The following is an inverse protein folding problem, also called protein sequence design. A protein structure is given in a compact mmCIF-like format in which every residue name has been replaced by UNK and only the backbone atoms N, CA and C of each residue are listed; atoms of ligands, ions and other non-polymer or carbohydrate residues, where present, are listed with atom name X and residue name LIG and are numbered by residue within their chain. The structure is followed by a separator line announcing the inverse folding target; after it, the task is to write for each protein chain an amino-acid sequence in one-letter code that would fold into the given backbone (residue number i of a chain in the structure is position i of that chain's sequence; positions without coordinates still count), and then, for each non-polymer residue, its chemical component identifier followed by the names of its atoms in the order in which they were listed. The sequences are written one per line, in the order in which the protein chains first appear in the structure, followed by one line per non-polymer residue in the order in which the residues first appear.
data_IF_753823145681
#
_entry.id   IF_753823145681
#
_cell.length_a   1.000
_cell.length_b   1.000
_cell.length_c   1.000
_cell.angle_alpha   90.00
_cell.angle_beta   90.00
_cell.angle_gamma   90.00
#
_symmetry.space_group_name_H-M   'P 1'
#
loop_
_entity.id
_entity.type
_entity.pdbx_description
1 polymer ?
#
# COMPACT_ATOMS: atom_id res chain seq x y z
N UNK A 1 15.44 -13.76 4.19
CA UNK A 1 14.29 -13.09 3.73
C UNK A 1 14.28 -11.88 5.01
N UNK A 2 14.17 -10.90 4.33
CA UNK A 2 13.71 -9.69 4.98
C UNK A 2 12.16 -9.47 4.42
N UNK A 3 11.48 -9.43 5.79
CA UNK A 3 9.58 -9.45 5.37
C UNK A 3 9.44 -8.61 4.71
N UNK A 4 8.70 -8.21 3.69
CA UNK A 4 8.17 -7.26 2.22
C UNK A 4 7.41 -6.50 3.00
N UNK A 5 6.89 -6.54 4.19
CA UNK A 5 5.83 -6.18 5.25
C UNK A 5 6.40 -5.22 6.70
N UNK A 6 6.76 -3.99 6.32
CA UNK A 6 7.51 -3.14 7.75
C UNK A 6 6.58 -1.74 7.43
N UNK A 7 5.11 -1.70 7.74
CA UNK A 7 4.30 -0.93 8.41
C UNK A 7 4.30 -1.50 10.06
N UNK A 8 4.69 -0.33 10.66
CA UNK A 8 4.58 -0.37 11.89
C UNK A 8 2.57 -1.27 12.41
N UNK A 9 1.99 -0.52 11.99
CA UNK A 9 0.14 -1.09 12.01
C UNK A 9 0.23 -2.45 11.57
N UNK A 10 0.97 -3.07 10.59
CA UNK A 10 0.98 -4.38 10.26
C UNK A 10 1.69 -5.20 11.17
N UNK A 11 2.76 -4.88 11.59
CA UNK A 11 3.73 -5.66 12.53
C UNK A 11 3.07 -5.85 14.02
N UNK A 12 2.31 -4.62 14.72
CA UNK A 12 1.39 -4.88 15.50
C UNK A 12 -0.11 -6.67 15.39
N UNK A 13 -0.65 -5.91 14.32
CA UNK A 13 -1.52 -6.97 13.86
C UNK A 13 -1.08 -8.41 14.36
N UNK A 14 0.24 -8.31 13.37
CA UNK A 14 0.90 -9.84 12.97
C UNK A 14 1.21 -10.45 14.15
N UNK A 15 1.56 -9.90 15.25
CA UNK A 15 2.54 -10.00 16.50
C UNK A 15 1.19 -11.61 16.82
N UNK A 16 0.30 -11.52 16.98
CA UNK A 16 -0.65 -12.33 17.30
C UNK A 16 -0.85 -13.62 16.01
N UNK A 17 -0.32 -14.03 15.00
CA UNK A 17 -0.43 -14.95 13.87
C UNK A 17 0.63 -15.95 14.28
N UNK A 18 0.13 -17.18 13.94
CA UNK A 18 0.97 -18.19 14.12
C UNK A 18 2.14 -18.00 12.84
N UNK A 19 3.76 -18.14 13.02
CA UNK A 19 4.50 -17.38 12.30
C UNK A 19 4.08 -18.10 10.59
N UNK A 20 4.54 -19.36 10.41
CA UNK A 20 4.45 -20.31 9.35
C UNK A 20 2.90 -20.02 8.51
N UNK A 21 1.98 -19.29 9.48
CA UNK A 21 0.79 -19.26 8.52
C UNK A 21 0.75 -17.82 8.11
N UNK A 22 1.36 -16.57 8.82
CA UNK A 22 1.63 -15.74 8.60
C UNK A 22 2.61 -15.69 7.33
N UNK A 23 3.29 -16.38 6.92
CA UNK A 23 4.45 -16.13 6.00
C UNK A 23 3.70 -16.45 4.57
N UNK A 24 2.96 -17.64 4.50
CA UNK A 24 2.01 -18.42 3.88
C UNK A 24 1.07 -16.92 3.30
N UNK A 25 0.45 -16.57 4.14
CA UNK A 25 -0.93 -15.51 3.84
C UNK A 25 -0.09 -14.02 3.45
N UNK A 26 1.25 -13.86 4.10
CA UNK A 26 1.68 -13.12 3.42
C UNK A 26 2.36 -12.63 1.56
N UNK A 27 3.01 -14.22 1.47
CA UNK A 27 3.26 -14.67 0.20
C UNK A 27 2.15 -14.59 -0.96
N UNK A 28 1.05 -15.44 -0.40
CA UNK A 28 -0.30 -15.06 -0.89
C UNK A 28 -0.95 -13.97 -1.08
N UNK A 29 -0.80 -12.71 -0.51
CA UNK A 29 -1.09 -11.58 -0.38
C UNK A 29 -0.18 -10.24 -1.43
N UNK A 30 0.86 -10.94 -1.60
CA UNK A 30 2.08 -10.34 -1.98
C UNK A 30 1.60 -10.49 -4.20
N UNK A 31 1.46 -12.01 -4.33
CA UNK A 31 1.13 -12.22 -5.37
C UNK A 31 -0.25 -11.65 -5.72
N UNK A 32 -1.43 -11.52 -5.11
CA UNK A 32 -2.94 -10.79 -5.40
C UNK A 32 -2.60 -9.91 -5.52
N UNK A 33 -1.83 -9.11 -4.47
CA UNK A 33 -1.70 -7.38 -5.00
C UNK A 33 -1.37 -7.28 -6.18
N UNK A 34 0.32 -7.75 -6.48
CA UNK A 34 0.62 -7.65 -7.80
C UNK A 34 -0.16 -8.23 -8.80
N UNK A 35 -1.45 -8.82 -9.03
CA UNK A 35 -1.91 -9.08 -10.06
C UNK A 35 -3.15 -8.17 -9.94
N UNK A 36 -4.18 -7.21 -8.83
CA UNK A 36 -4.89 -6.42 -8.71
C UNK A 36 -3.91 -4.98 -9.23
N UNK A 37 -2.53 -4.90 -9.05
CA UNK A 37 -1.73 -3.68 -9.06
C UNK A 37 -1.76 -4.01 -11.34
N UNK A 38 -1.51 -4.93 -11.52
CA UNK A 38 -1.60 -4.69 -12.68
C UNK A 38 -2.70 -4.65 -13.86
N UNK A 39 -3.83 -4.90 -13.21
CA UNK A 39 -4.55 -4.72 -14.04
C UNK A 39 -5.36 -3.39 -13.49
N UNK A 40 -4.57 -2.33 -13.18
CA UNK A 40 -4.93 -0.88 -13.19
C UNK A 40 -3.76 -0.38 -13.98
N UNK A 41 -2.53 -0.34 -13.98
CA UNK A 41 -1.07 -0.15 -14.47
C UNK A 41 -1.66 0.28 -16.02
N UNK A 42 -0.94 1.54 -16.75
CA UNK A 42 -1.95 1.75 -18.35
C UNK A 42 -0.55 0.98 -18.98
N UNK A 43 -1.66 0.11 -19.74
CA UNK A 43 -0.54 -0.30 -20.94
C UNK A 43 0.16 0.32 -22.16
N UNK A 44 1.92 0.44 -21.07
CA UNK A 44 2.91 1.17 -22.52
C UNK A 44 2.67 2.79 -21.84
N UNK A 45 2.08 2.86 -20.70
CA UNK A 45 2.02 4.28 -20.13
C UNK A 45 3.03 5.00 -19.24
N UNK A 46 3.27 5.75 -18.61
CA UNK A 46 4.03 6.15 -17.51
C UNK A 46 3.16 6.18 -16.22
N UNK A 47 3.75 5.69 -15.20
CA UNK A 47 3.63 4.94 -13.76
C UNK A 47 4.63 6.33 -13.14
N UNK A 48 3.96 7.08 -11.91
CA UNK A 48 5.00 7.54 -11.03
C UNK A 48 4.66 7.07 -10.00
N UNK A 49 5.47 6.17 -9.25
CA UNK A 49 5.65 5.94 -8.09
C UNK A 49 6.10 6.59 -6.99
N UNK A 50 5.25 6.95 -5.93
CA UNK A 50 5.35 8.58 -4.74
C UNK A 50 5.82 7.59 -3.88
N UNK A 51 6.81 7.62 -3.25
CA UNK A 51 7.22 6.82 -2.14
C UNK A 51 7.01 5.56 -1.44
N UNK A 52 7.90 4.75 -2.85
CA UNK A 52 7.36 3.50 -2.62
C UNK A 52 8.23 2.68 -1.55
N UNK A 53 7.61 1.96 -1.04
CA UNK A 53 8.42 1.31 0.29
C UNK A 53 7.96 -0.02 -0.25
N UNK A 54 8.36 -1.00 0.79
CA UNK A 54 8.46 -2.52 0.50
C UNK A 54 7.71 -3.15 -0.13
N UNK A 55 6.28 -2.92 -0.23
CA UNK A 55 4.95 -4.04 -1.00
C UNK A 55 5.33 -3.63 -2.61
N UNK A 56 5.56 -2.18 -2.34
CA UNK A 56 5.51 -2.00 -3.97
C UNK A 56 7.01 -1.65 -4.49
N UNK A 57 8.20 -1.65 -3.91
CA UNK A 57 9.25 -1.84 -4.06
C UNK A 57 9.12 -3.35 -4.64
N UNK A 58 8.53 -4.70 -4.18
CA UNK A 58 8.65 -5.96 -4.63
C UNK A 58 7.96 -6.21 -6.03
N UNK A 59 6.80 -5.69 -5.87
CA UNK A 59 6.00 -6.29 -7.31
C UNK A 59 5.67 -5.06 -8.26
N UNK A 60 6.14 -3.95 -8.08
CA UNK A 60 6.49 -2.65 -9.24
C UNK A 60 7.01 -2.85 -9.75
N UNK A 61 8.32 -3.62 -10.61
CA UNK A 61 9.48 -3.70 -11.78
C UNK A 61 8.70 -4.83 -12.26
N UNK A 62 8.58 -5.82 -12.16
CA UNK A 62 7.68 -6.94 -12.54
C UNK A 62 6.02 -6.14 -13.33
N UNK A 63 5.64 -5.91 -12.33
CA UNK A 63 4.00 -5.37 -12.96
C UNK A 63 4.20 -4.07 -13.77
N UNK A 64 5.11 -3.55 -13.96
CA UNK A 64 5.18 -2.19 -14.94
C UNK A 64 5.81 -3.04 -15.65
N UNK A 65 6.51 -4.02 -16.15
CA UNK A 65 7.34 -4.76 -17.00
C UNK A 65 6.53 -5.75 -18.01
N UNK A 66 5.56 -6.18 -17.22
CA UNK A 66 4.46 -7.21 -18.21
C UNK A 66 3.38 -5.98 -18.79
N UNK A 67 3.32 -5.25 -18.18
CA UNK A 67 2.42 -3.79 -18.63
C UNK A 67 2.89 -2.97 -20.28
N UNK A 68 4.46 -3.14 -19.99
CA UNK A 68 5.33 -2.03 -20.85
C UNK A 68 5.14 -0.84 -20.03
N UNK A 69 5.18 -0.44 -18.78
CA UNK A 69 4.98 0.68 -18.22
C UNK A 69 6.65 1.49 -17.86
N UNK A 70 6.62 2.95 -18.02
CA UNK A 70 7.57 3.45 -17.61
C UNK A 70 7.34 3.94 -16.56
N UNK A 71 8.20 3.90 -15.15
CA UNK A 71 8.09 4.04 -14.20
C UNK A 71 8.96 5.59 -13.32
N UNK A 72 8.23 6.51 -13.31
CA UNK A 72 9.09 7.70 -12.36
C UNK A 72 8.95 7.45 -11.14
N UNK A 73 10.00 6.97 -10.37
CA UNK A 73 10.36 7.05 -9.16
C UNK A 73 10.73 8.22 -7.92
N UNK A 74 10.00 8.68 -7.00
CA UNK A 74 9.90 9.72 -6.17
C UNK A 74 10.28 8.84 -5.03
N UNK A 75 11.27 9.33 -4.16
CA UNK A 75 11.67 8.71 -3.16
C UNK A 75 11.80 7.35 -2.92
N UNK A 76 12.11 6.68 -3.90
CA UNK A 76 12.66 5.20 -3.88
C UNK A 76 13.29 5.41 -3.19
N UNK A 77 13.47 3.73 -2.97
CA UNK A 77 14.85 3.34 -2.32
C UNK A 77 15.70 2.83 -3.70
N UNK A 78 17.60 2.82 -3.13
CA UNK A 78 18.22 2.31 -4.50
C UNK A 78 18.51 1.07 -4.60
N UNK A 79 17.69 0.21 -4.03
CA UNK A 79 17.23 -1.16 -4.61
C UNK A 79 16.29 -1.35 -5.56
N UNK A 80 15.28 -0.55 -5.69
CA UNK A 80 14.31 -0.29 -6.49
C UNK A 80 14.63 0.33 -7.31
N UNK A 81 15.37 1.39 -7.91
CA UNK A 81 15.80 2.66 -8.75
C UNK A 81 16.63 1.61 -9.32
N UNK A 82 17.47 0.83 -8.63
CA UNK A 82 18.63 0.13 -9.57
C UNK A 82 17.45 -1.32 -10.28
N UNK A 83 16.87 -1.78 -9.83
CA UNK A 83 15.94 -2.60 -10.28
C UNK A 83 15.00 -2.27 -11.58
N UNK A 84 14.74 -0.84 -11.36
CA UNK A 84 13.76 -0.23 -12.46
C UNK A 84 14.90 0.09 -13.78
N UNK A 85 15.97 0.69 -13.10
CA UNK A 85 16.91 0.38 -14.37
C UNK A 85 17.69 -0.92 -14.77
N UNK A 86 17.55 -1.62 -14.04
CA UNK A 86 18.63 -2.75 -15.12
C UNK A 86 16.77 -3.20 -16.10
N UNK A 87 15.39 -3.52 -15.72
CA UNK A 87 14.51 -4.08 -16.37
C UNK A 87 14.38 -2.95 -17.47
N UNK A 88 15.07 -1.65 -17.73
CA UNK A 88 14.93 -0.56 -18.48
C UNK A 88 13.40 -0.18 -18.60
N UNK A 89 12.74 -0.09 -17.28
CA UNK A 89 11.22 1.01 -17.09
C UNK A 89 11.68 2.42 -16.35
N UNK A 90 12.50 2.15 -15.67
CA UNK A 90 13.00 3.38 -15.16
C UNK A 90 12.95 4.46 -15.87
N UNK A 91 12.19 5.86 -15.56
CA UNK A 91 11.80 6.69 -16.42
C UNK A 91 12.11 8.19 -15.55
N UNK A 92 13.63 8.75 -16.54
CA UNK A 92 14.33 10.06 -15.82
C UNK A 92 13.79 11.01 -16.25
N UNK A 93 13.43 11.45 -17.55
CA UNK A 93 12.87 12.19 -18.84
C UNK A 93 11.95 13.09 -18.81
N UNK A 94 10.64 11.70 -18.37
CA UNK A 94 9.55 12.68 -17.91
C UNK A 94 8.73 13.25 -17.17
N UNK A 95 8.52 14.40 -16.65
CA UNK A 95 8.32 15.42 -16.10
C UNK A 95 6.64 14.46 -15.03
N UNK A 96 7.37 14.72 -14.01
CA UNK A 96 6.24 13.34 -13.06
C UNK A 96 4.49 14.28 -13.19
N UNK A 97 4.49 15.20 -13.59
CA UNK A 97 2.86 15.66 -13.57
C UNK A 97 2.42 15.27 -15.13
N UNK A 98 3.30 14.19 -15.90
CA UNK A 98 3.08 13.74 -17.22
C UNK A 98 2.66 12.46 -16.85
N UNK A 99 2.77 12.09 -15.88
CA UNK A 99 2.07 10.26 -15.46
C UNK A 99 0.66 10.03 -15.59
N UNK A 100 0.54 9.24 -16.22
CA UNK A 100 -0.71 8.12 -16.37
C UNK A 100 -1.72 8.37 -14.74
N UNK A 101 -0.82 7.80 -14.01
CA UNK A 101 -1.01 6.93 -12.74
C UNK A 101 -0.29 7.27 -11.78
N UNK A 102 -0.72 8.16 -10.47
CA UNK A 102 0.36 8.42 -9.50
C UNK A 102 -0.67 7.36 -8.49
N UNK A 103 0.64 6.46 -8.16
CA UNK A 103 0.66 5.08 -6.81
C UNK A 103 1.54 5.79 -5.66
N UNK A 104 1.17 5.10 -4.53
CA UNK A 104 1.73 5.28 -3.32
C UNK A 104 1.98 3.80 -2.56
N UNK A 105 2.64 3.76 -1.49
CA UNK A 105 2.34 2.77 -0.49
C UNK A 105 2.41 3.48 0.77
N UNK A 106 0.99 3.61 1.32
CA UNK A 106 1.11 4.46 2.46
C UNK A 106 1.47 3.19 3.75
N UNK A 107 1.74 3.93 5.10
CA UNK A 107 1.93 2.52 5.88
C UNK A 107 0.50 2.37 6.88
N UNK A 108 -0.85 2.65 6.48
CA UNK A 108 -1.76 2.21 6.31
C UNK A 108 -3.02 3.01 5.94
N UNK A 109 -4.13 2.15 5.93
CA UNK A 109 -5.86 2.72 5.60
C UNK A 109 -6.56 3.12 6.55
N UNK A 110 -7.42 4.56 6.46
CA UNK A 110 -7.69 4.93 7.28
C UNK A 110 -10.04 4.66 7.07
N UNK A 111 -10.33 4.95 7.39
CA UNK A 111 -12.01 5.43 6.61
C UNK A 111 -11.75 6.39 5.76
N UNK A 112 -11.50 7.66 5.72
CA UNK A 112 -11.15 8.61 5.03
C UNK A 112 -9.96 8.70 4.08
N UNK A 113 -9.30 7.84 4.05
CA UNK A 113 -8.17 7.55 3.47
C UNK A 113 -7.06 6.67 3.15
N UNK A 114 -6.04 7.12 3.01
CA UNK A 114 -4.43 6.79 3.49
C UNK A 114 -3.71 7.26 4.61
N UNK A 115 -3.12 6.17 5.33
CA UNK A 115 -2.03 6.58 6.28
C UNK A 115 -0.74 7.13 5.82
N UNK A 116 -0.37 8.14 6.15
CA UNK A 116 1.01 8.83 5.73
C UNK A 116 1.55 9.39 6.44
N UNK A 117 2.92 9.66 6.29
CA UNK A 117 3.40 10.60 7.41
C UNK A 117 3.74 11.67 6.62
N UNK A 118 3.34 12.85 7.57
CA UNK A 118 3.63 14.57 7.31
C UNK A 118 4.29 14.64 6.20
N UNK A 119 5.43 14.71 6.16
CA UNK A 119 7.03 14.87 5.42
C UNK A 119 5.93 14.28 3.86
N UNK A 120 4.90 13.53 3.85
CA UNK A 120 4.47 12.58 2.31
C UNK A 120 3.34 13.48 2.02
N UNK A 121 2.74 14.21 3.16
CA UNK A 121 1.51 14.69 2.77
C UNK A 121 1.44 16.06 1.63
N UNK A 122 2.09 16.79 1.43
CA UNK A 122 1.92 17.74 0.36
C UNK A 122 2.06 17.46 -0.99
N UNK A 123 2.80 16.48 -1.06
CA UNK A 123 3.01 15.84 -2.79
C UNK A 123 2.01 15.54 -3.01
N UNK A 124 1.20 13.99 -2.38
CA UNK A 124 0.72 13.28 -2.23
C UNK A 124 -0.96 13.98 -2.60
N UNK A 125 -1.20 14.91 -1.85
CA UNK A 125 -2.25 16.02 -2.40
C UNK A 125 -2.45 16.41 -3.40
N UNK A 126 -1.57 16.93 -4.38
CA UNK A 126 -1.14 17.44 -5.64
C UNK A 126 -1.64 16.16 -6.94
N UNK A 127 -2.12 15.40 -6.33
CA UNK A 127 -2.36 14.12 -7.22
C UNK A 127 -3.61 13.03 -6.98
N UNK A 128 -4.49 12.91 -7.99
CA UNK A 128 -5.32 11.94 -7.85
C UNK A 128 -4.63 10.72 -7.74
N UNK A 129 -4.38 10.37 -5.79
CA UNK A 129 -3.34 9.22 -5.70
C UNK A 129 -4.28 7.27 -5.69
N UNK A 130 -3.84 6.73 -6.20
CA UNK A 130 -3.81 5.27 -6.26
C UNK A 130 -2.64 4.57 -4.99
N UNK A 131 -3.65 4.06 -3.83
CA UNK A 131 -2.57 3.61 -2.40
C UNK A 131 -2.78 2.29 -2.83
N UNK A 132 -1.45 1.13 -2.69
CA UNK A 132 -1.53 -0.05 -2.24
C UNK A 132 -1.26 -0.41 -1.46
N UNK A 133 -1.47 -1.60 -0.72
CA UNK A 133 -1.06 -2.10 0.62
C UNK A 133 -2.29 -3.27 1.16
N UNK A 134 -1.63 -4.22 2.03
CA UNK A 134 -2.54 -4.89 2.84
C UNK A 134 -3.72 -4.73 3.39
N UNK A 135 -4.36 -5.18 2.98
CA UNK A 135 -5.83 -5.25 4.45
C UNK A 135 -6.09 -5.36 5.60
N UNK A 136 -4.50 -6.10 6.11
CA UNK A 136 -4.16 -5.85 7.02
C UNK A 136 -3.88 -4.33 7.87
N UNK A 137 -3.29 -3.83 7.19
CA UNK A 137 -3.16 -2.43 7.46
C UNK A 137 -4.37 -1.51 7.47
N UNK A 138 -5.16 -1.72 7.89
CA UNK A 138 -6.36 -0.62 7.56
C UNK A 138 -6.46 -0.38 9.99
N UNK A 139 -6.71 0.69 9.90
CA UNK A 139 -6.92 1.22 11.20
C UNK A 139 -8.16 2.21 11.28
N UNK A 140 -9.32 2.00 12.31
CA UNK A 140 -10.26 3.10 12.87
C UNK A 140 -9.83 3.87 13.31
N UNK A 141 -8.28 4.15 14.20
CA UNK A 141 -7.67 5.28 14.74
C UNK A 141 -6.92 6.01 13.84
N UNK A 142 -6.68 7.10 13.69
CA UNK A 142 -5.91 8.23 13.04
C UNK A 142 -4.24 8.31 14.14
N UNK A 143 -3.71 7.30 13.74
CA UNK A 143 -2.30 7.66 14.81
C UNK A 143 -2.03 9.03 14.74
N UNK A 144 -1.42 9.37 15.86
CA UNK A 144 -0.88 11.02 16.33
C UNK A 144 0.69 11.39 15.41
N UNK A 145 1.39 10.14 14.79
CA UNK A 145 2.18 10.59 13.60
C UNK A 145 1.97 10.57 12.19
N UNK A 146 0.70 10.38 11.75
CA UNK A 146 0.15 9.96 10.46
C UNK A 146 -0.94 10.95 10.42
N UNK A 147 -0.58 11.65 8.89
CA UNK A 147 -1.95 12.41 8.35
C UNK A 147 -2.48 11.76 7.57
N UNK A 148 -3.92 11.97 7.10
CA UNK A 148 -4.86 10.87 6.68
C UNK A 148 -5.03 11.75 4.88
N UNK A 149 -5.16 11.40 3.96
CA UNK A 149 -4.77 11.45 2.48
C UNK A 149 -6.04 11.11 1.94
N UNK A 150 -6.94 11.88 1.25
CA UNK A 150 -7.82 11.40 0.45
C UNK A 150 -7.30 10.71 -1.04
N UNK A 151 -7.43 9.37 -1.34
CA UNK A 151 -7.06 8.32 -2.31
C UNK A 151 -8.51 8.28 -3.31
N UNK A 152 -7.67 7.79 -4.76
CA UNK A 152 -8.89 7.06 -5.50
C UNK A 152 -9.38 6.14 -5.64
N UNK A 153 -7.90 5.10 -5.09
CA UNK A 153 -8.02 4.02 -5.23
C UNK A 153 -7.61 3.31 -4.05
N UNK A 154 -7.99 2.34 -3.68
CA UNK A 154 -7.16 1.33 -2.27
C UNK A 154 -6.92 0.00 -3.70
N UNK A 155 -5.46 -0.67 -3.51
CA UNK A 155 -5.48 -1.90 -4.04
C UNK A 155 -5.24 -2.54 -3.25
N UNK A 156 -5.71 -3.88 -2.60
CA UNK A 156 -5.50 -4.67 -1.42
C UNK A 156 -5.17 -5.91 -2.32
N UNK A 157 -4.95 -7.11 -1.21
CA UNK A 157 -4.75 -8.32 -1.91
C UNK A 157 -6.13 -8.79 -2.02
N UNK A 158 -7.06 -8.24 -1.80
CA UNK A 158 -8.81 -8.74 -1.15
C UNK A 158 -9.41 -8.10 -3.24
N UNK A 159 -8.91 -7.07 -3.62
CA UNK A 159 -9.59 -6.58 -4.72
C UNK A 159 -8.74 -4.58 -4.65
N UNK A 160 -9.63 -4.15 -5.57
CA UNK A 160 -9.50 -2.48 -5.58
C UNK A 160 -11.06 -2.28 -5.52
N UNK A 161 -10.51 -1.66 -4.40
CA UNK A 161 -12.05 -0.30 -3.86
C UNK A 161 -11.51 1.32 -3.94
N UNK A 162 -12.94 1.58 -4.60
CA UNK A 162 -13.32 2.93 -4.37
C UNK A 162 -13.25 3.83 -3.45
N UNK A 163 -13.01 5.44 -3.25
CA UNK A 163 -13.12 5.34 -1.83
C UNK A 163 -14.58 5.25 -1.50
N UNK A 164 -15.55 5.08 -1.61
CA UNK A 164 -17.13 4.89 -1.37
C UNK A 164 -17.01 3.51 -0.93
N UNK A 165 -16.24 2.63 -1.83
CA UNK A 165 -16.25 1.08 -1.01
C UNK A 165 -15.34 1.01 -0.13
N UNK A 166 -14.14 2.05 0.14
CA UNK A 166 -13.33 1.71 0.97
C UNK A 166 -14.20 1.17 2.78
N UNK A 167 -15.14 1.85 2.94
CA UNK A 167 -15.98 1.40 4.05
C UNK A 167 -16.81 -0.18 4.22
N UNK A 168 -16.37 -0.72 3.23
CA UNK A 168 -17.52 -2.03 2.90
C UNK A 168 -16.32 -3.05 3.24
N UNK A 169 -14.89 -2.57 3.00
CA UNK A 169 -13.78 -3.10 3.26
C UNK A 169 -13.42 -3.21 4.84
N UNK A 170 -14.01 -2.03 5.52
CA UNK A 170 -13.74 -2.17 6.61
C UNK A 170 -14.28 -3.15 7.65
N UNK A 171 -15.46 -3.47 7.10
CA UNK A 171 -16.56 -4.56 8.06
C UNK A 171 -16.26 -5.86 8.17
N UNK A 172 -15.15 -6.17 7.26
CA UNK A 172 -14.89 -7.92 6.40
C UNK A 172 -13.95 -8.03 7.71
N UNK A 173 -12.94 -6.90 8.18
CA UNK A 173 -11.57 -7.16 9.18
C UNK A 173 -11.47 -6.82 10.27
N UNK A 174 -12.75 -6.50 10.79
CA UNK A 174 -13.24 -5.80 12.14
C UNK A 174 -12.87 -7.39 13.27
N UNK A 175 -11.37 -7.75 12.80
CA UNK A 175 -11.22 -8.59 14.45
C UNK A 175 -12.09 -8.05 15.92
N UNK A 176 -12.79 -9.16 16.77
CA UNK A 176 -13.59 -8.58 17.35
C UNK A 176 -12.45 -7.62 18.61
N UNK A 177 -12.32 -6.56 18.85
CA UNK A 177 -11.52 -6.06 20.05
C UNK A 177 -11.20 -7.26 20.79
N UNK A 178 -10.70 -7.62 21.48
CA UNK A 178 -10.84 -8.09 23.11
C UNK A 178 -11.90 -7.21 24.03
N UNK A 179 -13.13 -8.12 24.11
CA UNK A 179 -13.66 -7.77 24.94
C UNK A 179 -12.96 -7.14 26.16
N UNK A 180 -12.90 -5.58 26.80
CA UNK A 180 -12.32 -5.68 28.09
C UNK A 180 -13.45 -6.39 28.88
N UNK A 181 -12.60 -7.34 29.30
CA UNK A 181 -12.49 -8.13 30.59
C UNK A 181 -12.99 -7.44 31.77
N UNK A 182 -13.31 -6.43 31.58
CA UNK A 182 -14.18 -5.91 33.31
C UNK A 182 -14.70 -6.73 34.13
N UNK A 183 -14.48 -7.84 34.57
CA UNK A 183 -14.70 -8.63 35.58
C UNK A 183 -14.73 -7.43 36.90
N UNK A 184 -16.28 -6.34 37.01
CA UNK A 184 -16.25 -5.99 38.48
C UNK A 184 -16.18 -7.13 39.54
N UNK A 185 -15.39 -7.40 40.40
CA UNK A 185 -15.69 -8.51 41.59
C UNK A 185 -16.93 -7.79 42.22
N UNK A 186 -17.68 -8.72 42.07
CA UNK A 186 -19.57 -8.56 42.37
C UNK A 186 -18.82 -8.85 44.43
N UNK A 187 -19.32 -8.11 44.87
CA UNK A 187 -19.42 -7.90 47.09
C UNK A 187 -19.49 -9.20 47.36
#
# INVERSE_FOLDING_TARGET
MQSAFTSPILLERTSKIPRGALIKHLENALYALSYNLEKILPKGGTVCALYPKTILQSILPRAAKERNCKVICISGTPELIKELAKNDILDKKTSMEKADIYITEPDGFAKDGALVKPEETELLQKFEVTAIGSALQYTRELPATHDCIAISKAITELGTYSPELNASFCSKFSIPSPASTNQTPTP
#
